data_IF_766767615228
#
_entry.id   IF_766767615228
#
_cell.length_a   1.000
_cell.length_b   1.000
_cell.length_c   1.000
_cell.angle_alpha   90.00
_cell.angle_beta   90.00
_cell.angle_gamma   90.00
#
_symmetry.space_group_name_H-M   'P 1'
#
loop_
_entity.id
_entity.type
_entity.pdbx_description
1 polymer ?
#
# COMPACT_ATOMS: atom_id res chain seq x y z
N UNK A 1 5.10 -23.25 10.13
CA UNK A 1 3.46 -22.97 10.53
C UNK A 1 2.84 -21.55 10.76
N UNK A 2 1.62 -21.50 10.49
CA UNK A 2 0.95 -20.14 10.71
C UNK A 2 1.17 -19.78 11.78
N UNK A 3 1.17 -18.22 12.05
CA UNK A 3 1.22 -17.72 13.40
C UNK A 3 -0.86 -17.90 13.63
N UNK A 4 -1.12 -18.21 14.84
CA UNK A 4 -2.46 -18.78 15.68
C UNK A 4 -3.32 -17.42 15.87
N UNK A 5 -3.54 -16.63 14.66
CA UNK A 5 -4.11 -15.55 14.63
C UNK A 5 -5.55 -15.73 14.04
N UNK A 6 -6.67 -15.50 15.38
CA UNK A 6 -8.21 -15.32 14.83
C UNK A 6 -8.34 -14.57 13.02
N UNK A 7 -9.33 -15.33 12.76
CA UNK A 7 -9.77 -15.27 11.11
C UNK A 7 -10.53 -13.69 11.15
N UNK A 8 -11.04 -13.09 12.27
CA UNK A 8 -11.62 -12.23 12.62
C UNK A 8 -10.29 -10.80 13.11
N UNK A 9 -9.20 -10.97 13.35
CA UNK A 9 -7.93 -10.06 13.14
C UNK A 9 -7.23 -10.04 11.67
N UNK A 10 -7.44 -11.10 11.08
CA UNK A 10 -7.56 -10.56 9.52
C UNK A 10 -8.14 -9.44 8.59
N UNK A 11 -9.71 -10.05 8.79
CA UNK A 11 -10.80 -9.22 8.46
C UNK A 11 -10.50 -8.24 9.19
N UNK A 12 -10.08 -7.32 10.42
CA UNK A 12 -10.14 -6.36 11.05
C UNK A 12 -8.72 -5.67 10.20
N UNK A 13 -7.55 -6.33 9.77
CA UNK A 13 -6.16 -5.62 9.32
C UNK A 13 -6.77 -5.60 7.84
N UNK A 14 -7.52 -6.20 7.10
CA UNK A 14 -7.74 -5.70 5.52
C UNK A 14 -9.25 -4.70 5.25
N UNK A 15 -9.63 -4.68 6.67
CA UNK A 15 -10.21 -3.47 6.68
C UNK A 15 -10.10 -2.18 6.75
N UNK A 16 -8.77 -2.12 7.83
CA UNK A 16 -8.10 -1.08 8.08
C UNK A 16 -7.47 -0.88 7.03
N UNK A 17 -6.60 -1.88 6.72
CA UNK A 17 -5.69 -1.50 5.06
C UNK A 17 -6.76 -0.66 4.11
N UNK A 18 -7.50 -0.55 3.60
CA UNK A 18 -8.73 -0.77 2.61
C UNK A 18 -9.30 0.59 2.78
N UNK A 19 -9.74 1.30 4.09
CA UNK A 19 -10.01 2.57 4.34
C UNK A 19 -8.75 3.20 4.75
N UNK A 20 -7.93 2.63 5.14
CA UNK A 20 -6.73 3.78 5.16
C UNK A 20 -5.93 4.45 4.26
N UNK A 21 -5.32 3.11 3.24
CA UNK A 21 -3.96 2.91 2.67
C UNK A 21 -2.80 2.90 3.34
N UNK A 22 -2.26 4.18 2.89
CA UNK A 22 -0.96 4.25 3.42
C UNK A 22 -0.67 5.16 3.78
N UNK A 23 -1.99 6.36 4.67
CA UNK A 23 -2.40 7.43 5.33
C UNK A 23 -2.20 7.46 6.65
N UNK A 24 -1.78 6.13 7.57
CA UNK A 24 -2.30 6.23 8.56
C UNK A 24 -1.96 5.02 9.40
N UNK A 25 -2.26 4.38 10.51
CA UNK A 25 -1.83 3.22 10.71
C UNK A 25 -2.32 2.10 10.31
N UNK A 26 -1.81 0.79 10.51
CA UNK A 26 -1.91 -0.29 9.97
C UNK A 26 -1.78 -1.44 11.17
N UNK A 27 -2.46 -2.84 10.75
CA UNK A 27 -2.37 -3.56 12.12
C UNK A 27 -0.80 -4.97 10.88
N UNK A 28 0.17 -4.45 11.94
CA UNK A 28 1.15 -5.53 11.87
C UNK A 28 1.13 -6.74 11.87
N UNK A 29 1.42 -7.90 10.98
CA UNK A 29 0.71 -8.72 10.70
C UNK A 29 1.72 -10.08 11.31
N UNK A 30 2.79 -9.59 11.87
CA UNK A 30 3.25 -10.73 12.94
C UNK A 30 2.89 -10.27 14.16
N UNK A 31 2.68 -8.86 14.61
CA UNK A 31 2.48 -8.72 16.27
C UNK A 31 1.22 -8.31 16.42
N UNK A 32 0.17 -8.25 15.70
CA UNK A 32 -0.94 -8.01 15.47
C UNK A 32 -1.30 -6.95 16.12
N UNK A 33 -0.36 -5.49 16.10
CA UNK A 33 0.16 -4.63 16.66
C UNK A 33 -0.75 -2.99 16.02
N UNK A 34 -0.95 -2.39 16.41
CA UNK A 34 -1.00 -0.73 15.12
C UNK A 34 0.09 -0.48 15.04
N UNK A 35 0.55 0.47 13.91
CA UNK A 35 2.31 0.38 13.66
C UNK A 35 1.49 1.12 12.20
N UNK A 36 2.89 2.12 11.77
CA UNK A 36 2.83 3.00 10.90
C UNK A 36 2.95 2.22 9.59
N UNK A 37 1.78 2.81 8.47
CA UNK A 37 1.67 1.64 7.22
C UNK A 37 2.59 1.57 6.77
N UNK A 38 4.10 2.74 6.66
CA UNK A 38 5.18 2.87 6.26
C UNK A 38 6.05 0.90 6.84
N UNK A 39 5.67 0.85 7.97
CA UNK A 39 6.69 0.26 8.81
C UNK A 39 6.41 -1.51 8.72
N UNK A 40 4.81 -1.35 8.35
CA UNK A 40 4.20 -2.43 7.80
C UNK A 40 4.76 -2.90 7.01
N UNK A 41 4.42 -2.55 5.59
CA UNK A 41 4.86 -2.46 4.27
C UNK A 41 6.41 -2.93 3.84
N UNK A 42 7.38 -1.96 4.84
CA UNK A 42 8.80 -2.19 4.88
C UNK A 42 8.99 -3.78 5.57
N UNK A 43 7.96 -4.08 6.77
CA UNK A 43 8.04 -5.41 7.45
C UNK A 43 7.61 -6.06 6.18
N UNK A 44 6.62 -6.27 5.48
CA UNK A 44 6.15 -7.05 4.58
C UNK A 44 7.27 -7.46 3.30
N UNK A 45 7.75 -6.57 2.67
CA UNK A 45 9.05 -6.31 1.80
C UNK A 45 10.65 -7.39 2.57
N UNK A 46 10.67 -7.05 3.76
CA UNK A 46 11.79 -8.04 4.51
C UNK A 46 11.30 -9.23 4.32
N UNK A 47 9.87 -9.30 4.71
CA UNK A 47 9.86 -11.23 4.75
C UNK A 47 9.50 -11.73 3.39
N UNK A 48 9.19 -10.67 2.13
CA UNK A 48 9.68 -11.61 0.83
C UNK A 48 10.82 -11.66 0.39
N UNK A 49 11.98 -10.40 0.76
CA UNK A 49 13.41 -10.27 0.54
C UNK A 49 14.12 -11.69 -0.20
N UNK A 50 14.06 -12.73 0.04
CA UNK A 50 14.99 -13.61 -0.62
C UNK A 50 14.23 -14.23 -1.42
N UNK A 51 12.41 -14.30 -1.66
CA UNK A 51 12.14 -15.18 -2.41
C UNK A 51 12.07 -13.85 -3.68
N UNK A 52 11.57 -12.86 -3.32
CA UNK A 52 12.14 -11.66 -4.69
C UNK A 52 13.51 -11.64 -5.22
N UNK A 53 14.28 -12.03 -4.73
CA UNK A 53 15.72 -12.22 -4.93
C UNK A 53 16.26 -13.29 -6.06
N UNK A 54 15.67 -14.41 -5.25
CA UNK A 54 15.64 -15.65 -6.07
C UNK A 54 14.91 -15.87 -7.42
N UNK A 55 14.16 -14.63 -7.72
CA UNK A 55 12.76 -14.65 -8.65
C UNK A 55 14.04 -12.92 -9.62
N UNK A 56 15.01 -12.68 -9.16
CA UNK A 56 15.57 -12.03 -9.63
C UNK A 56 14.26 -9.60 -9.09
N UNK A 57 13.51 -9.98 -8.92
CA UNK A 57 12.83 -8.95 -8.41
C UNK A 57 12.80 -8.16 -7.36
N UNK A 58 13.61 -8.51 -6.86
CA UNK A 58 14.00 -7.43 -5.18
C UNK A 58 14.32 -6.10 -5.29
N UNK A 59 15.09 -6.03 -7.02
CA UNK A 59 14.86 -4.34 -6.82
C UNK A 59 14.46 -3.37 -8.00
N UNK A 60 12.60 -4.06 -8.57
CA UNK A 60 11.89 -3.55 -8.55
C UNK A 60 10.89 -3.51 -7.77
N UNK A 61 10.94 -4.31 -6.49
CA UNK A 61 10.28 -4.43 -5.54
C UNK A 61 10.71 -3.13 -4.65
N UNK A 62 11.91 -3.17 -4.12
CA UNK A 62 12.23 -1.87 -3.47
C UNK A 62 11.81 -0.48 -4.36
N UNK A 63 12.43 -0.39 -5.52
CA UNK A 63 11.86 0.75 -6.16
C UNK A 63 10.54 1.24 -6.15
N UNK A 64 9.78 -0.01 -6.33
CA UNK A 64 7.88 -0.41 -6.48
C UNK A 64 7.54 0.68 -4.90
N UNK A 65 8.12 0.59 -3.93
CA UNK A 65 7.97 0.51 -2.85
C UNK A 65 8.36 1.85 -2.37
N UNK A 66 9.94 2.01 -2.43
CA UNK A 66 10.21 3.91 -2.65
C UNK A 66 9.34 4.50 -3.39
N UNK A 67 8.49 4.40 -4.57
CA UNK A 67 7.87 5.34 -5.22
C UNK A 67 6.60 5.22 -4.41
N UNK A 68 6.12 4.27 -3.83
CA UNK A 68 4.94 4.27 -3.78
C UNK A 68 4.45 4.76 -2.00
N UNK A 69 5.99 5.02 -1.13
CA UNK A 69 5.82 5.79 -0.30
C UNK A 69 6.35 6.92 -0.47
N UNK A 70 6.19 7.79 -1.54
CA UNK A 70 6.91 8.77 -1.61
C UNK A 70 5.45 9.90 -2.71
N UNK A 71 4.99 9.23 -3.57
CA UNK A 71 3.80 9.70 -4.61
C UNK A 71 2.86 9.21 -3.84
N UNK A 72 2.32 8.51 -2.65
CA UNK A 72 1.48 8.06 -2.75
C UNK A 72 0.86 6.64 -3.35
N UNK A 73 -0.34 6.28 -3.37
CA UNK A 73 -1.15 5.53 -3.55
C UNK A 73 -2.31 6.32 -4.86
N UNK A 74 -2.81 5.60 -5.89
CA UNK A 74 -4.08 6.60 -6.83
C UNK A 74 -5.68 6.93 -6.43
N UNK A 75 -5.82 6.07 -5.05
CA UNK A 75 -6.98 7.04 -4.00
C UNK A 75 -6.43 8.25 -3.87
N UNK A 76 -5.06 8.30 -3.02
CA UNK A 76 -4.88 9.29 -2.24
C UNK A 76 -4.40 10.54 -3.79
N UNK A 77 -3.84 10.23 -5.31
CA UNK A 77 -3.53 11.22 -6.15
C UNK A 77 -4.93 11.54 -6.54
N UNK A 78 -6.13 11.23 -6.79
CA UNK A 78 -7.53 10.95 -7.41
C UNK A 78 -8.11 12.35 -5.97
N UNK A 79 -8.29 11.50 -4.91
CA UNK A 79 -8.57 12.83 -3.84
C UNK A 79 -7.68 14.05 -3.88
N UNK A 80 -7.02 14.32 -4.16
CA UNK A 80 -5.90 15.60 -4.23
C UNK A 80 -6.05 16.38 -5.18
N UNK A 81 -6.60 15.21 -6.18
CA UNK A 81 -6.77 16.14 -7.76
C UNK A 81 -8.42 16.56 -7.54
N UNK A 82 -9.04 15.63 -7.25
CA UNK A 82 -10.78 16.34 -6.84
C UNK A 82 -10.78 17.24 -5.72
N UNK A 83 -9.82 17.89 -5.07
CA UNK A 83 -10.12 18.58 -3.80
C UNK A 83 -9.47 20.03 -4.35
N UNK A 84 -8.35 19.84 -5.33
CA UNK A 84 -7.52 20.81 -6.24
C UNK A 84 -8.21 21.38 -7.03
N UNK A 85 -9.23 20.30 -7.88
CA UNK A 85 -9.70 21.13 -9.22
C UNK A 85 -11.38 21.13 -9.13
N UNK A 86 -11.87 21.06 -8.49
CA UNK A 86 -13.15 20.31 -8.49
C UNK A 86 -13.83 19.76 -9.52
N UNK A 87 -13.23 19.01 -10.23
CA UNK A 87 -13.71 18.26 -10.94
C UNK A 87 -13.06 17.21 -11.65
N UNK A 88 -14.21 16.58 -11.25
CA UNK A 88 -13.95 14.53 -11.53
C UNK A 88 -13.56 14.55 -12.73
N UNK A 89 -14.53 14.78 -13.85
CA UNK A 89 -13.85 15.05 -15.54
C UNK A 89 -12.39 15.07 -15.16
N UNK A 90 -12.00 16.41 -14.73
CA UNK A 90 -9.85 16.29 -14.75
C UNK A 90 -9.52 15.58 -14.20
N UNK A 91 -9.82 15.08 -12.91
CA UNK A 91 -9.49 13.69 -12.37
C UNK A 91 -9.38 12.52 -13.22
N UNK A 92 -10.06 12.20 -13.70
CA UNK A 92 -10.34 10.93 -14.44
C UNK A 92 -9.43 10.65 -16.03
N UNK A 93 -9.88 11.85 -16.07
CA UNK A 93 -8.93 12.40 -17.70
C UNK A 93 -7.38 12.45 -17.02
N UNK A 94 -6.58 12.91 -16.35
CA UNK A 94 -5.71 12.60 -15.63
C UNK A 94 -5.05 11.07 -15.32
N UNK A 95 -6.59 10.59 -15.05
CA UNK A 95 -5.94 9.03 -14.26
C UNK A 95 -5.97 8.08 -15.15
N UNK A 96 -6.61 7.94 -16.70
CA UNK A 96 -6.45 7.84 -18.23
C UNK A 96 -5.35 7.91 -18.54
N UNK A 97 -4.28 8.92 -18.35
CA UNK A 97 -3.34 9.45 -19.20
C UNK A 97 -1.87 9.01 -18.17
N UNK A 98 -2.53 8.65 -16.82
CA UNK A 98 -1.18 7.80 -16.08
C UNK A 98 -1.17 6.46 -16.52
N UNK A 99 -2.20 5.53 -17.27
CA UNK A 99 -2.25 4.30 -17.68
C UNK A 99 -1.89 4.10 -18.62
N UNK A 100 -1.78 4.79 -20.06
CA UNK A 100 -1.76 4.68 -21.19
C UNK A 100 -0.22 4.10 -21.53
N UNK A 101 0.29 4.61 -20.41
CA UNK A 101 1.93 3.64 -20.92
C UNK A 101 1.84 2.67 -20.54
#
# INVERSE_FOLDING_TARGET
PPLPHRVASLRLASWRAARSGLEDRLVHPRTMESAPAEAVVRSLLAHVRDALRDHGDLALAEEGLRRLLRTGNGARVQRDMLRRTGSLHTMIAECVRRTQT
#
